data_IF_164324242201
#
_entry.id   IF_164324242201
#
_cell.length_a   1.000
_cell.length_b   1.000
_cell.length_c   1.000
_cell.angle_alpha   90.00
_cell.angle_beta   90.00
_cell.angle_gamma   90.00
#
_symmetry.space_group_name_H-M   'P 1'
#
loop_
_entity.id
_entity.type
_entity.pdbx_description
1 polymer ?
#
# COMPACT_ATOMS: atom_id res chain seq x y z
N UNK A 1 -7.33 14.76 9.84
CA UNK A 1 -7.00 13.94 8.89
C UNK A 1 -5.75 13.55 8.90
N UNK A 2 -4.82 14.02 9.45
CA UNK A 2 -3.61 13.65 9.66
C UNK A 2 -3.39 11.90 10.27
N UNK A 3 -3.64 12.11 11.42
CA UNK A 3 -4.15 10.55 12.10
C UNK A 3 -4.13 9.55 11.54
N UNK A 4 -5.11 9.21 10.56
CA UNK A 4 -5.62 8.43 9.43
C UNK A 4 -4.42 7.64 8.59
N UNK A 5 -3.72 8.76 7.61
CA UNK A 5 -2.62 8.52 7.45
C UNK A 5 -1.39 7.74 7.99
N UNK A 6 -0.89 7.85 8.72
CA UNK A 6 0.21 7.42 9.15
C UNK A 6 -0.40 6.23 10.06
N UNK A 7 -1.46 6.05 10.51
CA UNK A 7 -2.13 4.57 11.26
C UNK A 7 -1.98 4.16 9.56
N UNK A 8 -2.61 4.18 8.56
CA UNK A 8 -2.29 3.54 7.38
C UNK A 8 -1.08 3.45 6.34
N UNK A 9 -0.10 3.99 6.83
CA UNK A 9 1.38 3.93 6.50
C UNK A 9 2.12 2.84 7.38
N UNK A 10 1.37 2.56 8.66
CA UNK A 10 2.22 2.01 9.41
C UNK A 10 1.89 0.49 9.75
N UNK A 11 0.35 0.35 9.46
CA UNK A 11 -0.45 -0.96 8.69
C UNK A 11 0.02 -1.47 7.74
N UNK A 12 0.19 -0.66 6.40
CA UNK A 12 0.87 -0.86 5.05
C UNK A 12 2.16 -1.20 5.35
N UNK A 13 3.36 -0.49 5.64
CA UNK A 13 4.76 -0.84 6.28
C UNK A 13 4.57 -2.01 6.98
N UNK A 14 4.09 -2.45 8.05
CA UNK A 14 3.92 -3.73 9.07
C UNK A 14 4.01 -5.21 7.84
N UNK A 15 3.09 -4.91 6.72
CA UNK A 15 2.93 -5.67 5.80
C UNK A 15 4.05 -6.11 4.76
N UNK A 16 4.22 -4.97 4.25
CA UNK A 16 5.72 -4.67 4.03
C UNK A 16 6.90 -5.60 4.24
N UNK A 17 6.89 -5.74 5.99
CA UNK A 17 8.19 -6.06 6.93
C UNK A 17 7.77 -7.57 6.84
N UNK A 18 6.32 -8.13 7.08
CA UNK A 18 6.21 -9.42 6.71
C UNK A 18 6.42 -9.99 5.50
N UNK A 19 6.86 -9.25 4.52
CA UNK A 19 7.02 -9.72 2.88
C UNK A 19 8.55 -9.52 3.08
N UNK A 20 8.98 -9.28 3.97
CA UNK A 20 10.90 -9.24 3.80
C UNK A 20 11.24 -7.93 3.81
N UNK A 21 10.36 -6.92 3.19
CA UNK A 21 11.35 -5.80 3.23
C UNK A 21 11.38 -5.50 4.46
N UNK A 22 13.09 -4.88 4.52
CA UNK A 22 13.43 -3.57 5.70
C UNK A 22 12.55 -2.71 6.41
N UNK A 23 12.72 -2.01 7.22
CA UNK A 23 11.54 -1.14 7.90
C UNK A 23 11.51 0.34 7.21
N UNK A 24 13.17 0.31 7.04
CA UNK A 24 13.31 1.54 5.55
C UNK A 24 12.60 1.66 4.52
N UNK A 25 13.01 0.17 3.69
CA UNK A 25 12.35 0.46 2.34
C UNK A 25 10.75 -0.36 2.25
N UNK A 26 9.82 -0.82 3.96
CA UNK A 26 8.46 -1.06 4.13
C UNK A 26 7.96 0.84 4.03
N UNK A 27 8.73 1.50 4.85
CA UNK A 27 7.86 2.44 5.00
C UNK A 27 7.86 3.54 3.37
N UNK A 28 9.05 3.69 2.64
CA UNK A 28 8.57 3.87 1.00
C UNK A 28 8.10 3.30 0.34
N UNK A 29 7.94 1.50 0.85
CA UNK A 29 7.00 1.14 -0.02
C UNK A 29 5.33 1.45 0.14
N UNK A 30 5.32 1.63 1.47
CA UNK A 30 3.59 1.89 1.95
C UNK A 30 3.52 3.04 1.31
N UNK A 31 4.79 4.20 1.46
CA UNK A 31 4.21 5.71 0.77
C UNK A 31 4.00 5.60 -0.40
N UNK A 32 4.29 4.83 -1.06
CA UNK A 32 4.76 4.63 -2.67
C UNK A 32 3.02 4.14 -3.24
N UNK A 33 2.44 3.11 -2.57
CA UNK A 33 1.14 2.08 -2.68
C UNK A 33 0.40 3.37 -1.87
N UNK A 34 0.07 4.00 -1.47
CA UNK A 34 -1.06 5.30 -1.01
C UNK A 34 -0.92 6.29 -1.65
N UNK A 35 0.33 6.66 -2.18
CA UNK A 35 0.14 7.38 -3.52
C UNK A 35 0.05 6.92 -4.93
N UNK A 36 -0.20 5.82 -5.02
CA UNK A 36 -0.37 4.93 -5.93
C UNK A 36 -2.25 5.00 -6.10
N UNK A 37 -2.46 4.26 -4.96
CA UNK A 37 -3.86 3.86 -4.77
C UNK A 37 -4.84 5.83 -4.67
N UNK A 38 -4.17 6.87 -4.28
CA UNK A 38 -4.56 8.30 -4.41
C UNK A 38 -5.55 8.56 -6.23
N UNK A 39 -4.08 8.15 -6.72
CA UNK A 39 -4.00 8.04 -8.34
C UNK A 39 -5.36 7.22 -8.77
N UNK A 40 -5.37 6.04 -8.49
CA UNK A 40 -5.91 5.20 -9.37
C UNK A 40 -7.72 5.17 -8.81
N UNK A 41 -7.86 5.63 -7.30
CA UNK A 41 -9.05 6.10 -6.78
C UNK A 41 -9.65 7.74 -7.60
N UNK A 42 -8.63 8.19 -8.02
CA UNK A 42 -9.62 9.66 -8.96
C UNK A 42 -9.66 9.21 -10.20
N UNK A 43 -8.65 8.24 -10.73
CA UNK A 43 -8.80 7.87 -12.23
C UNK A 43 -10.29 7.04 -12.81
N UNK A 44 -9.98 6.21 -11.67
CA UNK A 44 -11.20 4.91 -11.41
C UNK A 44 -12.31 5.02 -10.62
N UNK A 45 -12.95 6.38 -10.10
CA UNK A 45 -13.76 6.76 -9.27
C UNK A 45 -13.98 5.85 -8.14
N UNK A 46 -12.87 5.12 -7.73
CA UNK A 46 -12.82 4.05 -6.40
C UNK A 46 -12.98 4.61 -5.31
N UNK A 47 -12.91 4.60 -4.09
CA UNK A 47 -12.68 4.39 -2.98
C UNK A 47 -11.32 4.23 -2.71
N UNK A 48 -10.11 5.25 -2.15
CA UNK A 48 -8.81 5.12 -1.88
C UNK A 48 -8.56 3.25 -1.19
N UNK A 49 -9.76 2.76 -0.13
CA UNK A 49 -9.60 1.87 0.20
C UNK A 49 -9.61 0.57 -1.03
N UNK A 50 -10.42 0.45 -1.71
CA UNK A 50 -10.73 -0.16 -2.82
C UNK A 50 -9.27 -0.51 -3.75
N UNK A 51 -8.97 1.11 -3.89
CA UNK A 51 -7.65 1.40 -4.70
C UNK A 51 -6.60 0.80 -3.95
N UNK A 52 -6.16 0.98 -2.58
CA UNK A 52 -5.46 0.14 -1.57
C UNK A 52 -5.14 -1.26 -2.03
N UNK A 53 -6.51 -2.13 -1.73
CA UNK A 53 -6.97 -3.41 -1.68
C UNK A 53 -6.57 -3.90 -3.05
N UNK A 54 -7.07 -3.34 -4.14
CA UNK A 54 -6.77 -3.87 -5.52
C UNK A 54 -4.58 -4.09 -5.74
N UNK A 55 -4.23 -2.70 -4.84
CA UNK A 55 -2.56 -3.08 -5.36
C UNK A 55 -1.79 -3.73 -4.05
N UNK A 56 -2.42 -3.98 -3.32
CA UNK A 56 -1.85 -5.02 -2.21
C UNK A 56 -2.07 -6.21 -2.73
N UNK A 57 -3.48 -6.52 -3.89
CA UNK A 57 -3.75 -8.04 -3.80
C UNK A 57 -2.29 -8.15 -4.94
N UNK A 58 -2.19 -7.60 -5.79
CA UNK A 58 -1.15 -7.12 -7.21
C UNK A 58 0.42 -7.12 -6.72
N UNK A 59 0.51 -7.00 -5.31
CA UNK A 59 1.63 -7.08 -4.59
C UNK A 59 1.60 -8.48 -4.09
N UNK A 60 0.85 -9.50 -3.66
CA UNK A 60 0.97 -10.53 -3.07
C UNK A 60 1.05 -11.49 -4.54
N UNK A 61 0.13 -11.62 -5.21
CA UNK A 61 0.57 -12.21 -6.52
C UNK A 61 1.48 -12.03 -7.66
N UNK A 62 2.14 -11.15 -7.84
CA UNK A 62 3.57 -10.45 -7.89
C UNK A 62 4.70 -11.82 -7.10
N UNK A 63 4.04 -11.97 -6.22
CA UNK A 63 5.59 -12.52 -4.65
C UNK A 63 5.07 -14.02 -5.04
N UNK A 64 3.65 -14.57 -5.24
CA UNK A 64 3.59 -15.71 -5.27
C UNK A 64 4.00 -16.97 -6.66
N UNK A 65 4.54 -15.43 -8.50
CA UNK A 65 3.97 -15.98 -9.28
C UNK A 65 5.56 -16.28 -9.55
N UNK A 66 6.93 -15.42 -9.03
CA UNK A 66 7.51 -14.96 -9.44
C UNK A 66 9.10 -16.32 -9.18
#
# INVERSE_FOLDING_TARGET
MMEDLNAQLDAIGALFINMGASESQAKVMASQLLKRAGQIAVDRQLSQVEAVEILLKQVVEARQGG
#
